data_IF_102234327232
#
_entry.id   IF_102234327232
#
_cell.length_a   1.000
_cell.length_b   1.000
_cell.length_c   1.000
_cell.angle_alpha   90.00
_cell.angle_beta   90.00
_cell.angle_gamma   90.00
#
_symmetry.space_group_name_H-M   'P 1'
#
loop_
_entity.id
_entity.type
_entity.pdbx_description
1 polymer ?
#
# COMPACT_ATOMS: atom_id res chain seq x y z
N UNK A 1 -0.22 63.20 -8.04
CA UNK A 1 0.95 62.79 -8.31
C UNK A 1 1.84 62.73 -6.62
N UNK A 2 2.06 61.86 -6.23
CA UNK A 2 3.49 61.44 -5.36
C UNK A 2 3.74 59.90 -5.10
N UNK A 3 4.78 59.83 -5.72
CA UNK A 3 5.79 58.49 -5.32
C UNK A 3 5.93 57.93 -3.88
N UNK A 4 5.86 57.33 -3.35
CA UNK A 4 6.61 56.97 -2.04
C UNK A 4 7.75 55.89 -2.71
N UNK A 5 8.63 55.93 -2.84
CA UNK A 5 10.11 54.80 -3.54
C UNK A 5 9.96 54.28 -1.80
N UNK A 6 10.43 52.91 -1.51
CA UNK A 6 10.84 52.45 -0.75
C UNK A 6 11.91 51.37 -0.81
N UNK A 7 13.23 51.95 -0.19
CA UNK A 7 14.37 51.51 -0.57
C UNK A 7 14.37 50.22 -0.31
N UNK A 8 15.19 49.40 -1.41
CA UNK A 8 15.95 47.87 -0.97
C UNK A 8 17.00 48.10 0.01
N UNK A 9 16.83 46.68 0.95
CA UNK A 9 18.01 46.09 1.46
C UNK A 9 17.62 45.03 2.30
N UNK A 10 18.56 43.84 2.35
CA UNK A 10 18.37 43.11 2.46
C UNK A 10 17.76 41.39 2.64
N UNK A 11 17.46 41.07 1.54
CA UNK A 11 17.07 39.63 1.26
C UNK A 11 18.53 38.68 1.98
N UNK A 12 18.76 38.08 2.79
CA UNK A 12 19.25 37.03 2.95
C UNK A 12 19.46 35.72 1.61
N UNK A 13 19.85 35.77 0.99
CA UNK A 13 20.45 34.77 -0.09
C UNK A 13 19.91 33.47 0.32
N UNK A 14 18.99 31.96 -0.01
CA UNK A 14 19.58 30.94 -0.56
C UNK A 14 19.92 29.78 0.77
N UNK A 15 19.15 28.88 1.12
CA UNK A 15 20.15 27.69 1.37
C UNK A 15 18.27 26.92 0.63
N UNK A 16 18.49 26.48 -0.31
CA UNK A 16 17.23 25.73 -0.76
C UNK A 16 18.33 23.77 -0.21
N UNK A 17 17.18 22.76 -0.33
CA UNK A 17 17.49 21.21 -0.22
C UNK A 17 18.32 20.82 0.98
N UNK A 18 17.55 20.10 1.57
CA UNK A 18 18.71 19.46 2.73
C UNK A 18 17.33 17.47 2.33
N UNK A 19 17.00 17.02 1.79
CA UNK A 19 16.67 15.79 1.76
C UNK A 19 17.72 15.02 1.15
N UNK A 20 17.99 14.20 2.14
CA UNK A 20 19.11 13.41 2.42
C UNK A 20 18.87 11.81 1.51
N UNK A 21 19.89 12.28 0.25
CA UNK A 21 20.33 11.51 -0.34
C UNK A 21 21.10 10.37 -0.08
N UNK A 22 20.85 9.55 0.70
CA UNK A 22 21.41 8.26 1.13
C UNK A 22 21.04 7.44 -0.64
N UNK A 23 22.26 7.37 -1.45
CA UNK A 23 22.34 6.56 -2.50
C UNK A 23 23.20 5.52 -2.71
N UNK A 24 22.98 4.19 -2.60
CA UNK A 24 23.54 2.91 -2.92
C UNK A 24 24.51 2.48 -1.79
N UNK A 25 24.34 0.82 -1.58
CA UNK A 25 25.26 -0.22 -1.28
C UNK A 25 24.75 -1.52 -2.14
N UNK A 26 25.60 -1.97 -2.28
CA UNK A 26 24.95 -3.13 -3.80
C UNK A 26 25.37 -4.15 -2.82
N UNK A 27 25.40 -4.87 -1.85
CA UNK A 27 25.88 -6.69 -1.47
C UNK A 27 24.87 -6.96 -1.22
N UNK A 28 24.34 -7.85 -1.85
CA UNK A 28 23.53 -9.13 -1.96
C UNK A 28 24.73 -10.33 -1.76
N UNK A 29 24.95 -10.46 -0.77
CA UNK A 29 26.02 -11.97 -0.46
C UNK A 29 25.08 -12.84 -0.36
N UNK A 30 25.21 -13.87 -1.22
CA UNK A 30 25.11 -15.35 -1.29
C UNK A 30 25.67 -16.38 -0.36
N UNK A 31 25.27 -16.67 0.68
CA UNK A 31 25.55 -17.98 1.05
C UNK A 31 25.73 -19.61 0.88
N UNK A 32 26.63 -19.79 -0.13
CA UNK A 32 26.00 -21.45 -0.32
C UNK A 32 26.32 -22.03 0.63
N UNK A 33 25.87 -22.82 1.40
CA UNK A 33 26.20 -24.20 2.42
C UNK A 33 26.71 -25.23 1.42
N UNK A 34 27.28 -25.64 1.34
CA UNK A 34 28.15 -26.94 0.79
C UNK A 34 28.26 -28.04 2.02
N UNK A 35 27.52 -29.45 1.77
CA UNK A 35 28.52 -30.48 2.43
C UNK A 35 29.95 -30.86 2.21
N UNK A 36 30.50 -31.31 2.99
CA UNK A 36 31.72 -31.50 2.51
C UNK A 36 32.17 -33.42 1.75
N UNK A 37 30.61 -33.62 1.39
CA UNK A 37 30.61 -34.55 -0.21
C UNK A 37 30.12 -33.77 -1.96
N UNK A 38 30.09 -32.54 -1.68
CA UNK A 38 29.73 -31.90 -2.76
C UNK A 38 27.97 -31.90 -2.85
N UNK A 39 27.12 -32.16 -2.10
CA UNK A 39 25.94 -32.21 -2.54
C UNK A 39 25.21 -30.94 -1.96
N UNK A 40 24.07 -30.32 -2.83
CA UNK A 40 23.98 -28.62 -2.58
C UNK A 40 22.45 -28.94 -1.50
N UNK A 41 22.59 -28.53 -0.48
CA UNK A 41 21.79 -29.16 0.76
C UNK A 41 20.05 -28.07 0.88
N UNK A 42 20.39 -26.84 0.26
CA UNK A 42 18.94 -26.35 0.74
C UNK A 42 19.23 -24.42 -0.64
N UNK A 43 18.34 -24.54 -1.24
CA UNK A 43 17.90 -23.21 -2.01
C UNK A 43 16.89 -22.99 -1.67
N UNK A 44 16.62 -21.68 -0.65
CA UNK A 44 15.68 -20.89 -0.11
C UNK A 44 15.44 -19.71 -1.22
N UNK A 45 14.58 -19.57 -1.69
CA UNK A 45 14.23 -18.90 -2.68
C UNK A 45 13.00 -18.36 -2.31
N UNK A 46 12.01 -17.21 -1.67
CA UNK A 46 10.90 -16.35 -1.69
C UNK A 46 10.95 -15.43 -1.24
N UNK A 47 11.20 -13.75 -2.19
CA UNK A 47 10.64 -12.95 -2.15
C UNK A 47 11.55 -11.87 -1.25
N UNK A 48 12.83 -11.32 -1.72
CA UNK A 48 13.15 -9.74 -1.82
C UNK A 48 12.34 -9.08 -3.05
N UNK A 49 11.18 -8.81 -3.09
CA UNK A 49 11.15 -7.48 -3.60
C UNK A 49 11.31 -6.51 -3.29
N UNK A 50 12.50 -6.09 -3.93
CA UNK A 50 13.61 -4.61 -3.60
C UNK A 50 12.67 -3.47 -4.41
N UNK A 51 11.80 -3.16 -3.66
CA UNK A 51 11.04 -1.76 -3.49
C UNK A 51 11.81 -0.65 -3.03
N UNK A 52 13.09 -0.14 -3.72
CA UNK A 52 13.86 1.05 -3.16
C UNK A 52 12.51 1.80 -4.46
N UNK A 53 11.91 2.60 -3.75
CA UNK A 53 11.37 3.84 -3.75
C UNK A 53 9.56 4.23 -3.00
N UNK A 54 10.23 5.38 -2.41
CA UNK A 54 9.18 6.23 -1.81
C UNK A 54 7.65 5.55 -2.73
N UNK A 55 7.30 4.06 -2.57
CA UNK A 55 6.18 4.13 -3.24
C UNK A 55 5.03 4.55 -2.56
N UNK A 56 4.35 5.18 -2.05
CA UNK A 56 3.38 5.63 -1.39
C UNK A 56 2.22 4.14 -1.85
N UNK A 57 2.02 3.38 -0.27
CA UNK A 57 1.41 1.98 -0.54
C UNK A 57 -0.17 2.07 -1.15
N UNK A 58 -0.36 1.87 -2.44
CA UNK A 58 -1.30 1.53 -3.34
C UNK A 58 -2.06 0.77 -2.71
N UNK A 59 -3.14 0.97 -2.43
CA UNK A 59 -4.47 -0.34 -1.96
C UNK A 59 -5.42 -0.09 -2.80
N UNK A 60 -6.22 -1.12 -3.57
CA UNK A 60 -7.31 -1.40 -4.46
C UNK A 60 -8.28 -2.11 -3.16
N UNK A 61 -9.67 -1.29 -3.18
CA UNK A 61 -10.34 -1.75 -2.41
C UNK A 61 -11.30 -2.65 -3.39
N UNK A 62 -11.61 -3.88 -3.07
CA UNK A 62 -11.87 -5.21 -3.40
C UNK A 62 -13.55 -5.80 -3.29
N UNK A 63 -14.23 -5.02 -2.28
CA UNK A 63 -15.17 -5.52 -1.74
C UNK A 63 -16.42 -5.23 -2.25
N UNK A 64 -17.75 -5.14 -1.54
CA UNK A 64 -19.30 -4.46 -1.96
C UNK A 64 -18.91 -3.23 -2.06
N UNK A 65 -19.56 -2.28 -2.84
CA UNK A 65 -19.99 -0.58 -2.92
C UNK A 65 -20.39 -0.09 -2.51
N UNK A 66 -20.92 0.72 -1.60
CA UNK A 66 -21.68 1.06 -0.64
C UNK A 66 -21.38 2.80 -0.19
N UNK A 67 -22.41 3.62 0.04
CA UNK A 67 -22.68 4.83 -0.36
C UNK A 67 -21.05 5.80 0.90
N UNK A 68 -20.18 4.56 1.23
CA UNK A 68 -19.22 4.97 1.97
C UNK A 68 -17.79 5.08 1.18
N UNK A 69 -17.92 3.90 0.44
CA UNK A 69 -17.26 3.17 -0.38
C UNK A 69 -17.40 3.00 -1.51
N UNK A 70 -16.74 3.08 -2.76
CA UNK A 70 -16.73 2.46 -3.78
C UNK A 70 -15.79 1.16 -4.65
N UNK A 71 -16.72 -0.03 -4.47
CA UNK A 71 -15.53 -1.09 -5.61
C UNK A 71 -14.49 -0.47 -6.11
N UNK A 72 -13.50 -1.24 -6.09
CA UNK A 72 -12.18 -0.97 -6.87
C UNK A 72 -11.70 0.60 -7.09
N UNK A 73 -11.94 1.56 -6.02
CA UNK A 73 -11.44 2.67 -5.35
C UNK A 73 -10.13 2.22 -4.92
N UNK A 74 -8.85 2.83 -5.57
CA UNK A 74 -7.80 3.18 -5.31
C UNK A 74 -6.99 3.78 -4.19
N UNK A 75 -6.67 3.76 -2.67
CA UNK A 75 -5.82 4.65 -1.97
C UNK A 75 -4.38 4.68 -1.86
N UNK A 76 -4.22 5.50 -1.82
CA UNK A 76 -2.83 6.20 -1.60
C UNK A 76 -1.98 6.73 -0.20
N UNK A 77 -1.02 5.84 0.07
CA UNK A 77 -0.92 5.96 1.32
C UNK A 77 -1.73 5.39 2.58
N UNK A 78 -2.18 3.71 2.26
CA UNK A 78 -2.60 3.04 3.73
C UNK A 78 -4.08 3.13 3.15
N UNK A 79 -5.13 3.37 4.69
CA UNK A 79 -6.33 3.21 4.63
C UNK A 79 -6.95 4.51 4.64
N UNK A 80 -8.15 4.17 4.59
CA UNK A 80 -9.01 5.92 4.85
C UNK A 80 -9.20 6.04 5.73
N UNK A 81 -9.12 7.32 6.25
CA UNK A 81 -9.27 8.05 7.22
C UNK A 81 -10.34 7.51 7.66
N UNK A 82 -11.75 8.08 6.85
CA UNK A 82 -12.94 7.91 7.07
C UNK A 82 -13.71 6.24 6.83
N UNK A 83 -12.79 5.61 6.95
CA UNK A 83 -13.04 4.36 7.24
C UNK A 83 -12.54 3.30 8.47
N UNK A 84 -11.90 4.38 8.69
CA UNK A 84 -11.38 3.90 10.22
C UNK A 84 -11.89 3.49 11.26
N UNK A 85 -13.27 4.05 11.80
CA UNK A 85 -13.78 2.79 12.89
C UNK A 85 -15.03 1.64 12.03
N UNK A 86 -15.07 2.05 10.60
CA UNK A 86 -15.53 0.48 9.81
C UNK A 86 -14.14 -0.86 10.10
N UNK A 87 -13.34 -0.21 9.83
CA UNK A 87 -12.44 -0.98 9.61
C UNK A 87 -11.63 -1.87 10.93
N UNK A 88 -12.07 -1.45 12.38
CA UNK A 88 -11.90 -1.55 13.55
C UNK A 88 -13.47 -2.67 14.18
N UNK A 89 -14.79 -2.13 13.76
CA UNK A 89 -15.28 -2.90 13.65
C UNK A 89 -15.72 -3.73 12.91
N UNK A 90 -15.30 -3.84 11.37
CA UNK A 90 -15.57 -4.89 10.76
C UNK A 90 -13.72 -5.31 10.19
N UNK A 91 -13.18 -6.18 10.67
CA UNK A 91 -11.58 -6.34 10.55
C UNK A 91 -11.29 -6.82 9.33
N UNK A 92 -12.47 -7.76 8.86
CA UNK A 92 -12.38 -8.45 7.49
C UNK A 92 -12.72 -7.51 6.05
N UNK A 93 -12.91 -6.43 6.69
CA UNK A 93 -12.99 -4.80 5.46
C UNK A 93 -11.01 -4.88 5.08
N UNK A 94 -10.39 -5.03 6.15
CA UNK A 94 -8.88 -5.09 5.90
C UNK A 94 -8.79 -5.63 4.44
N UNK A 95 -9.15 -6.94 4.64
CA UNK A 95 -8.87 -8.18 3.93
C UNK A 95 -9.10 -7.81 2.36
N UNK A 96 -10.30 -6.94 2.11
CA UNK A 96 -11.00 -6.53 0.75
C UNK A 96 -9.99 -5.34 0.63
N UNK A 97 -8.82 -4.71 1.03
CA UNK A 97 -7.87 -3.88 0.60
C UNK A 97 -6.84 -4.92 -0.10
N UNK A 98 -6.17 -4.58 -1.04
CA UNK A 98 -5.32 -5.49 -1.61
C UNK A 98 -4.37 -4.20 -2.07
N UNK A 99 -2.76 -5.41 -2.81
CA UNK A 99 -2.15 -4.33 -3.89
C UNK A 99 -2.88 -4.47 -5.04
N UNK A 100 -2.28 -3.67 -6.06
CA UNK A 100 -2.62 -3.75 -7.25
C UNK A 100 -2.45 -5.15 -8.10
N UNK A 101 -1.12 -5.57 -7.59
CA UNK A 101 -0.13 -6.73 -8.13
C UNK A 101 -1.33 -8.20 -8.13
N UNK A 102 -1.99 -8.29 -7.32
CA UNK A 102 -3.01 -9.08 -6.57
C UNK A 102 -4.38 -9.14 -7.01
N UNK A 103 -4.64 -7.68 -7.91
CA UNK A 103 -5.94 -8.06 -8.51
C UNK A 103 -6.82 -8.78 -9.11
N UNK A 104 -5.95 -9.15 -9.86
CA UNK A 104 -6.30 -10.22 -10.85
C UNK A 104 -6.83 -12.06 -10.47
N UNK A 105 -5.99 -12.21 -9.18
CA UNK A 105 -6.10 -13.10 -8.45
C UNK A 105 -6.92 -12.93 -7.52
N UNK A 106 -6.81 -11.99 -6.73
CA UNK A 106 -8.47 -11.72 -6.05
C UNK A 106 -9.78 -12.10 -6.65
N UNK A 107 -9.98 -11.32 -7.87
CA UNK A 107 -11.06 -11.25 -8.88
C UNK A 107 -11.57 -12.23 -9.14
N UNK A 108 -10.06 -13.48 -9.62
CA UNK A 108 -10.82 -14.92 -9.95
C UNK A 108 -10.82 -15.70 -8.23
N UNK A 109 -10.18 -15.56 -7.32
CA UNK A 109 -11.03 -16.18 -6.08
C UNK A 109 -12.28 -15.53 -5.81
N UNK A 110 -12.45 -14.33 -6.04
CA UNK A 110 -14.05 -13.88 -5.56
C UNK A 110 -15.00 -14.39 -6.38
N UNK A 111 -14.62 -14.76 -7.54
CA UNK A 111 -15.77 -15.32 -8.63
C UNK A 111 -15.79 -16.95 -8.45
N UNK A 112 -14.80 -17.74 -7.03
CA UNK A 112 -14.95 -19.01 -6.64
C UNK A 112 -16.11 -18.41 -5.76
N UNK A 113 -16.74 -19.57 -5.85
CA UNK A 113 -18.22 -19.35 -5.00
C UNK A 113 -17.44 -20.68 -3.68
N UNK A 114 -17.26 -20.06 -2.47
CA UNK A 114 -16.60 -20.63 -0.77
C UNK A 114 -15.95 -20.30 -1.00
N UNK A 115 -14.77 -19.33 -2.08
CA UNK A 115 -13.67 -19.16 -1.86
C UNK A 115 -13.64 -17.96 -0.57
N UNK A 116 -12.20 -17.81 0.46
CA UNK A 116 -12.35 -16.83 1.50
C UNK A 116 -12.49 -15.42 1.25
N UNK A 117 -11.99 -15.07 -0.04
CA UNK A 117 -12.22 -13.88 -1.05
C UNK A 117 -14.17 -13.56 -0.98
N UNK A 118 -14.63 -14.46 -1.73
CA UNK A 118 -16.16 -14.72 -1.31
C UNK A 118 -17.12 -14.58 -0.35
N UNK A 119 -16.41 -15.20 0.69
CA UNK A 119 -17.07 -15.03 2.19
C UNK A 119 -16.56 -13.54 2.81
N UNK A 120 -15.18 -13.13 2.88
CA UNK A 120 -14.99 -11.34 2.85
C UNK A 120 -16.07 -10.98 2.68
N UNK A 121 -16.10 -10.54 1.18
CA UNK A 121 -16.95 -10.19 0.47
C UNK A 121 -18.40 -9.72 1.04
N UNK A 122 -19.35 -11.38 1.39
CA UNK A 122 -20.55 -11.22 1.80
C UNK A 122 -20.27 -10.77 3.13
N UNK A 123 -19.64 -11.12 3.93
CA UNK A 123 -19.44 -10.51 5.66
C UNK A 123 -19.37 -8.99 5.66
N UNK A 124 -18.78 -8.10 4.76
CA UNK A 124 -18.60 -7.21 4.54
C UNK A 124 -19.92 -6.20 3.77
N UNK A 125 -20.36 -7.33 2.75
CA UNK A 125 -21.55 -6.74 2.36
C UNK A 125 -22.50 -6.73 3.45
N UNK A 126 -23.08 -7.80 4.24
CA UNK A 126 -23.86 -7.73 5.56
C UNK A 126 -23.57 -6.55 6.43
N UNK A 127 -22.35 -6.60 6.75
CA UNK A 127 -21.77 -5.19 7.86
C UNK A 127 -22.61 -4.29 7.21
N UNK A 128 -22.01 -3.70 6.04
CA UNK A 128 -22.70 -2.17 4.95
C UNK A 128 -23.85 -2.40 5.13
N UNK A 129 -24.88 -3.28 5.13
CA UNK A 129 -26.39 -3.59 5.06
C UNK A 129 -27.22 -3.15 6.22
N UNK A 130 -26.06 -3.40 7.31
CA UNK A 130 -26.68 -3.34 9.02
C UNK A 130 -26.46 -1.56 9.52
N UNK A 131 -25.36 -1.20 8.80
CA UNK A 131 -24.62 0.07 9.44
C UNK A 131 -25.33 1.46 8.48
N UNK A 132 -25.50 1.10 7.31
CA UNK A 132 -26.33 1.99 6.35
C UNK A 132 -27.38 2.00 5.74
N UNK A 133 -28.22 1.16 6.86
CA UNK A 133 -29.63 0.86 6.51
C UNK A 133 -30.61 1.66 6.79
#
# INVERSE_FOLDING_TARGET
>A
MSRKKQDNKDLPEVLAAGLNSKEIEPNQLYEISIDGNGEVISHTQASDMTVSQEEEAVFIYCGPSSHLISRYSSYKNGYPLHLQEHLEKCPVLKSLFIVPELFLEFEKSLSETGSVESIWFDEVKEYFRKVVS
#
